data_IF_786809193893
#
_entry.id   IF_786809193893
#
_cell.length_a   1.000
_cell.length_b   1.000
_cell.length_c   1.000
_cell.angle_alpha   90.00
_cell.angle_beta   90.00
_cell.angle_gamma   90.00
#
_symmetry.space_group_name_H-M   'P 1'
#
loop_
_entity.id
_entity.type
_entity.pdbx_description
1 polymer ?
#
# COMPACT_ATOMS: atom_id res chain seq x y z
N UNK A 1 74.84 -61.15 -74.84
CA UNK A 1 75.45 -60.95 -73.27
C UNK A 1 74.52 -59.28 -73.08
N UNK A 2 74.76 -58.21 -73.61
CA UNK A 2 74.31 -56.90 -73.43
C UNK A 2 72.50 -56.64 -72.75
N UNK A 3 71.45 -57.33 -73.60
CA UNK A 3 70.27 -57.28 -73.56
C UNK A 3 70.18 -58.54 -72.47
N UNK A 4 70.68 -59.25 -71.84
CA UNK A 4 70.49 -60.49 -70.68
C UNK A 4 71.01 -59.37 -69.45
N UNK A 5 72.04 -58.65 -69.47
CA UNK A 5 72.33 -58.39 -68.40
C UNK A 5 71.22 -57.11 -67.79
N UNK A 6 70.80 -56.25 -69.18
CA UNK A 6 69.63 -54.85 -68.54
C UNK A 6 68.33 -55.84 -68.07
N UNK A 7 67.79 -56.69 -68.47
CA UNK A 7 66.90 -57.46 -67.89
C UNK A 7 66.88 -57.57 -66.81
N UNK A 8 68.05 -58.60 -66.03
CA UNK A 8 68.68 -58.83 -65.46
C UNK A 8 68.43 -57.68 -64.32
N UNK A 9 68.82 -56.71 -64.57
CA UNK A 9 69.57 -55.00 -63.68
C UNK A 9 67.52 -54.56 -63.41
N UNK A 10 66.78 -54.64 -64.43
CA UNK A 10 65.71 -54.18 -64.44
C UNK A 10 64.87 -55.29 -63.81
N UNK A 11 65.02 -56.24 -63.69
CA UNK A 11 64.07 -57.30 -62.82
C UNK A 11 64.39 -56.69 -61.37
N UNK A 12 65.92 -56.85 -61.20
CA UNK A 12 66.84 -56.23 -59.72
C UNK A 12 66.11 -55.07 -59.45
N UNK A 13 65.98 -54.31 -60.10
CA UNK A 13 65.52 -52.55 -59.35
C UNK A 13 63.81 -52.80 -59.26
N UNK A 14 63.16 -53.54 -60.29
CA UNK A 14 61.65 -53.58 -60.00
C UNK A 14 61.23 -54.52 -58.82
N UNK A 15 61.96 -55.47 -58.48
CA UNK A 15 62.17 -56.48 -57.28
C UNK A 15 62.45 -55.39 -56.07
N UNK A 16 63.27 -54.82 -56.17
CA UNK A 16 63.89 -53.43 -55.32
C UNK A 16 63.17 -53.01 -54.82
N UNK A 17 62.04 -52.25 -55.92
CA UNK A 17 60.88 -51.20 -55.57
C UNK A 17 59.99 -51.70 -55.19
N UNK A 18 59.63 -53.14 -55.45
CA UNK A 18 58.47 -53.43 -54.93
C UNK A 18 58.66 -54.06 -53.53
N UNK A 19 59.81 -55.08 -53.01
CA UNK A 19 60.14 -55.17 -51.72
C UNK A 19 59.81 -53.90 -51.24
N UNK A 20 60.72 -52.69 -51.66
CA UNK A 20 60.75 -51.29 -51.20
C UNK A 20 59.56 -51.04 -50.32
N UNK A 21 58.68 -51.30 -51.57
CA UNK A 21 57.12 -50.54 -51.41
C UNK A 21 56.27 -51.43 -49.91
N UNK A 22 56.37 -53.05 -50.01
CA UNK A 22 55.60 -53.79 -49.86
C UNK A 22 56.34 -53.82 -47.78
N UNK A 23 57.57 -53.82 -47.96
CA UNK A 23 58.45 -53.26 -46.85
C UNK A 23 58.02 -51.85 -45.87
N UNK A 24 58.21 -50.89 -46.59
CA UNK A 24 57.19 -49.55 -46.60
C UNK A 24 56.06 -49.61 -45.73
N UNK A 25 55.08 -50.46 -46.69
CA UNK A 25 53.50 -50.70 -46.15
C UNK A 25 53.14 -51.54 -44.87
N UNK A 26 54.48 -52.57 -44.48
CA UNK A 26 54.67 -53.20 -43.55
C UNK A 26 54.86 -52.55 -42.59
N UNK A 27 55.41 -51.63 -42.31
CA UNK A 27 55.75 -50.58 -41.14
C UNK A 27 55.12 -49.47 -40.89
N UNK A 28 53.81 -48.81 -41.55
CA UNK A 28 53.17 -48.03 -41.20
C UNK A 28 52.02 -48.95 -40.20
N UNK A 29 51.57 -47.93 -39.84
CA UNK A 29 50.16 -48.18 -38.44
C UNK A 29 49.21 -47.24 -39.11
N UNK A 30 47.77 -47.78 -38.45
CA UNK A 30 47.06 -46.60 -39.10
C UNK A 30 46.17 -46.49 -37.76
N UNK A 31 46.00 -45.02 -37.55
CA UNK A 31 45.72 -44.46 -36.10
C UNK A 31 44.73 -43.39 -36.43
N UNK A 32 43.39 -43.79 -35.26
CA UNK A 32 42.16 -42.92 -35.50
C UNK A 32 42.32 -41.77 -34.65
N UNK A 33 42.74 -40.20 -35.30
CA UNK A 33 42.60 -38.93 -34.87
C UNK A 33 41.41 -38.36 -34.62
N UNK A 34 40.48 -38.27 -33.62
CA UNK A 34 39.44 -37.64 -33.31
C UNK A 34 39.72 -36.04 -32.70
N UNK A 35 39.77 -35.16 -33.44
CA UNK A 35 39.84 -33.77 -32.91
C UNK A 35 38.51 -33.14 -33.33
N UNK A 36 37.72 -32.69 -31.74
CA UNK A 36 36.27 -32.32 -31.54
C UNK A 36 35.38 -32.88 -32.65
N UNK A 37 35.53 -34.48 -31.92
CA UNK A 37 34.58 -35.09 -32.77
C UNK A 37 34.64 -35.62 -34.14
N UNK A 38 35.39 -34.94 -34.77
CA UNK A 38 35.78 -35.58 -36.22
C UNK A 38 36.98 -35.97 -36.10
N UNK A 39 36.66 -37.69 -36.51
CA UNK A 39 37.46 -38.65 -36.72
C UNK A 39 38.24 -38.51 -37.86
N UNK A 40 39.40 -38.86 -37.69
CA UNK A 40 40.27 -38.58 -39.33
C UNK A 40 41.26 -39.84 -39.42
N UNK A 41 41.34 -40.76 -40.22
CA UNK A 41 42.28 -42.16 -40.30
C UNK A 41 43.58 -41.21 -40.66
N UNK A 42 44.67 -41.44 -39.99
CA UNK A 42 46.13 -41.21 -39.83
C UNK A 42 46.99 -42.41 -39.93
N UNK A 43 47.57 -42.50 -41.59
CA UNK A 43 48.70 -43.52 -41.25
C UNK A 43 50.09 -43.19 -40.99
N UNK A 44 50.78 -43.77 -40.14
CA UNK A 44 52.14 -42.81 -39.27
C UNK A 44 52.93 -44.18 -38.85
N UNK A 45 54.23 -43.56 -38.65
CA UNK A 45 55.13 -44.62 -37.87
C UNK A 45 55.92 -43.99 -36.56
N UNK A 46 55.08 -43.13 -36.63
CA UNK A 46 55.22 -42.34 -34.86
C UNK A 46 55.36 -43.12 -33.76
N UNK A 47 56.01 -43.30 -33.21
CA UNK A 47 56.02 -44.11 -31.66
C UNK A 47 54.92 -43.59 -30.28
N UNK A 48 54.94 -42.05 -30.21
CA UNK A 48 54.07 -41.84 -29.22
C UNK A 48 52.80 -41.11 -29.90
N UNK A 49 51.65 -40.40 -29.18
CA UNK A 49 50.55 -39.72 -29.26
C UNK A 49 51.08 -38.42 -29.75
N UNK A 50 52.14 -37.77 -28.94
CA UNK A 50 52.82 -36.57 -29.26
C UNK A 50 52.72 -36.59 -31.73
N UNK A 51 53.88 -37.26 -31.02
CA UNK A 51 54.39 -37.47 -32.79
C UNK A 51 53.53 -38.18 -34.12
N UNK A 52 52.71 -38.54 -33.46
CA UNK A 52 51.09 -38.85 -34.41
C UNK A 52 50.13 -37.14 -34.89
N UNK A 53 50.51 -36.54 -33.63
CA UNK A 53 49.88 -35.12 -33.93
C UNK A 53 50.90 -34.44 -34.60
N UNK A 54 51.98 -34.36 -34.42
CA UNK A 54 53.16 -33.43 -35.13
C UNK A 54 52.88 -33.74 -36.68
N UNK A 55 52.80 -35.57 -36.87
CA UNK A 55 52.61 -35.73 -38.53
C UNK A 55 51.38 -35.37 -39.09
N UNK A 56 50.41 -35.22 -38.16
CA UNK A 56 48.96 -34.28 -38.43
C UNK A 56 48.98 -33.24 -38.95
N UNK A 57 49.89 -32.49 -38.38
CA UNK A 57 50.16 -30.74 -38.50
C UNK A 57 48.77 -30.12 -37.01
N UNK A 58 49.02 -31.14 -36.38
CA UNK A 58 47.80 -30.78 -34.79
C UNK A 58 48.62 -30.26 -34.13
N UNK A 59 48.83 -28.99 -33.69
CA UNK A 59 49.17 -28.73 -31.94
C UNK A 59 47.94 -29.17 -30.91
N UNK A 60 48.59 -28.59 -29.34
CA UNK A 60 47.86 -28.87 -28.16
C UNK A 60 48.27 -27.96 -27.75
N UNK A 61 47.05 -27.42 -27.61
CA UNK A 61 47.23 -26.09 -26.17
C UNK A 61 47.37 -26.15 -25.12
N UNK A 62 47.43 -24.92 -23.77
CA UNK A 62 47.50 -25.48 -22.87
C UNK A 62 46.37 -25.82 -21.93
N UNK A 63 44.90 -25.93 -22.93
CA UNK A 63 43.35 -25.63 -22.14
C UNK A 63 43.00 -26.87 -22.90
N UNK A 64 43.62 -27.58 -23.86
CA UNK A 64 42.98 -28.83 -24.20
C UNK A 64 43.13 -29.97 -23.89
N UNK A 65 42.30 -31.26 -24.55
CA UNK A 65 42.28 -32.34 -23.43
C UNK A 65 42.78 -33.52 -24.46
N UNK A 66 43.69 -33.73 -24.02
CA UNK A 66 44.01 -34.90 -24.99
C UNK A 66 44.32 -36.54 -23.97
N UNK A 67 43.70 -37.64 -24.96
CA UNK A 67 43.34 -38.55 -24.37
C UNK A 67 43.87 -39.76 -25.48
N UNK A 68 44.89 -40.82 -25.69
CA UNK A 68 45.87 -40.80 -24.06
C UNK A 68 46.90 -39.64 -24.74
N UNK A 69 47.72 -39.48 -22.76
CA UNK A 69 48.80 -38.16 -22.99
C UNK A 69 49.38 -37.99 -24.17
N UNK A 70 50.29 -37.08 -24.55
CA UNK A 70 51.21 -37.21 -25.80
C UNK A 70 52.20 -38.32 -25.70
N UNK A 71 53.07 -38.40 -24.13
CA UNK A 71 53.53 -39.30 -24.31
C UNK A 71 53.42 -40.66 -24.37
N UNK A 72 51.91 -41.23 -24.38
CA UNK A 72 51.82 -42.42 -24.49
C UNK A 72 52.27 -42.95 -26.26
N UNK A 73 52.82 -44.50 -25.61
CA UNK A 73 53.04 -45.57 -26.80
C UNK A 73 52.07 -45.58 -27.52
N UNK A 74 51.35 -45.18 -28.71
CA UNK A 74 50.36 -45.66 -29.94
C UNK A 74 50.92 -46.48 -30.52
N UNK A 75 49.63 -47.87 -30.58
CA UNK A 75 49.97 -48.98 -31.74
C UNK A 75 49.23 -48.86 -32.59
N UNK A 76 48.83 -49.95 -33.78
CA UNK A 76 48.21 -49.86 -34.88
C UNK A 76 46.85 -50.08 -34.14
N UNK A 77 46.36 -49.33 -35.12
CA UNK A 77 44.61 -49.64 -34.47
C UNK A 77 43.98 -48.64 -33.46
N UNK A 78 45.17 -47.87 -33.00
CA UNK A 78 45.06 -46.88 -31.68
C UNK A 78 43.98 -46.01 -32.07
N UNK A 79 43.80 -45.05 -30.96
CA UNK A 79 42.87 -44.00 -30.81
C UNK A 79 43.11 -42.68 -30.01
N UNK A 80 43.13 -41.75 -30.16
CA UNK A 80 43.37 -40.38 -30.09
C UNK A 80 42.49 -39.29 -30.14
N UNK A 81 41.99 -39.07 -28.84
CA UNK A 81 40.65 -37.60 -28.71
C UNK A 81 41.40 -37.01 -28.36
N UNK A 82 41.60 -35.84 -29.07
CA UNK A 82 41.70 -33.96 -28.90
C UNK A 82 40.29 -33.22 -28.93
N UNK A 83 40.25 -32.78 -28.06
CA UNK A 83 39.21 -32.10 -27.76
C UNK A 83 39.80 -30.55 -27.37
N UNK A 84 39.59 -30.08 -27.92
CA UNK A 84 40.41 -28.03 -27.65
C UNK A 84 39.67 -27.26 -27.12
N UNK A 85 40.32 -26.59 -26.28
CA UNK A 85 39.93 -25.54 -25.36
C UNK A 85 39.15 -24.51 -26.06
N UNK A 86 38.16 -24.17 -25.09
CA UNK A 86 37.47 -22.96 -25.70
C UNK A 86 37.19 -21.85 -24.48
N UNK A 87 37.50 -20.41 -24.80
CA UNK A 87 37.41 -19.28 -23.60
C UNK A 87 35.64 -19.04 -23.53
N UNK A 88 35.32 -18.87 -22.56
CA UNK A 88 33.83 -18.38 -21.87
C UNK A 88 33.83 -17.61 -21.48
N UNK A 89 33.36 -16.46 -21.83
CA UNK A 89 33.12 -15.08 -21.10
C UNK A 89 31.35 -15.14 -20.03
N UNK A 90 31.48 -16.00 -18.93
CA UNK A 90 30.37 -16.31 -18.39
C UNK A 90 29.89 -15.34 -17.68
N UNK A 91 28.99 -14.77 -17.77
CA UNK A 91 28.08 -13.85 -16.91
C UNK A 91 27.40 -14.33 -16.36
N UNK A 92 27.00 -14.96 -14.76
CA UNK A 92 26.21 -15.49 -13.97
C UNK A 92 25.35 -14.38 -12.94
N UNK A 93 24.18 -13.93 -13.11
CA UNK A 93 23.40 -12.99 -12.56
C UNK A 93 24.21 -11.81 -11.98
N UNK A 94 24.85 -11.11 -13.19
CA UNK A 94 25.68 -9.95 -13.20
C UNK A 94 27.35 -10.23 -12.88
N UNK A 95 27.73 -11.58 -12.86
CA UNK A 95 29.08 -11.59 -12.21
C UNK A 95 29.69 -12.81 -13.23
N UNK A 96 30.96 -11.48 -13.27
CA UNK A 96 31.43 -12.58 -15.14
C UNK A 96 32.88 -12.55 -14.56
N UNK A 97 32.61 -13.87 -14.96
CA UNK A 97 34.28 -14.77 -15.06
C UNK A 97 34.49 -15.13 -16.23
N UNK A 98 35.81 -15.93 -16.49
CA UNK A 98 36.61 -16.67 -17.87
C UNK A 98 36.79 -18.07 -17.41
N UNK A 99 36.30 -18.77 -18.25
CA UNK A 99 36.76 -20.15 -17.47
C UNK A 99 36.44 -20.72 -19.28
N UNK A 100 38.08 -21.94 -19.30
CA UNK A 100 37.83 -22.62 -20.25
C UNK A 100 37.02 -24.26 -20.21
N UNK A 101 36.15 -23.86 -21.49
CA UNK A 101 35.67 -25.63 -21.72
C UNK A 101 36.21 -26.06 -23.08
N UNK A 102 35.91 -27.45 -22.91
CA UNK A 102 36.44 -28.38 -23.88
C UNK A 102 34.86 -28.57 -24.80
N UNK A 103 33.83 -28.43 -24.40
CA UNK A 103 32.37 -28.45 -25.18
C UNK A 103 32.62 -27.97 -26.33
N UNK A 104 31.56 -28.81 -27.19
CA UNK A 104 31.25 -28.29 -28.36
C UNK A 104 30.21 -27.10 -28.47
N UNK A 105 29.19 -27.43 -27.70
CA UNK A 105 27.52 -26.71 -28.09
C UNK A 105 27.67 -25.93 -26.38
N UNK A 106 26.64 -25.05 -26.54
CA UNK A 106 26.43 -24.46 -25.27
C UNK A 106 26.01 -25.43 -23.95
N UNK A 107 25.75 -26.27 -24.42
CA UNK A 107 24.55 -27.48 -23.72
C UNK A 107 25.58 -28.67 -23.09
N UNK A 108 26.26 -28.66 -24.32
CA UNK A 108 27.86 -29.48 -23.64
C UNK A 108 28.99 -28.79 -22.76
N UNK A 109 27.93 -27.35 -22.28
CA UNK A 109 29.54 -26.44 -21.51
C UNK A 109 28.94 -26.15 -20.62
N UNK A 110 27.59 -26.38 -20.48
CA UNK A 110 26.75 -25.93 -18.94
C UNK A 110 26.78 -27.41 -18.38
N UNK A 111 26.44 -28.44 -18.96
CA UNK A 111 26.45 -29.97 -18.54
C UNK A 111 28.07 -29.44 -18.27
N UNK A 112 29.05 -29.63 -18.46
CA UNK A 112 30.45 -29.53 -18.10
C UNK A 112 30.84 -28.25 -16.43
N UNK A 113 29.88 -27.27 -16.88
CA UNK A 113 30.05 -26.06 -15.50
C UNK A 113 29.12 -26.95 -14.56
N UNK A 114 28.54 -27.77 -14.83
CA UNK A 114 27.44 -28.14 -13.49
C UNK A 114 25.84 -27.70 -13.94
N UNK A 115 25.65 -26.54 -14.96
CA UNK A 115 24.52 -26.39 -14.91
C UNK A 115 23.24 -26.53 -15.52
N UNK A 116 22.61 -27.78 -14.85
CA UNK A 116 21.64 -28.90 -15.57
C UNK A 116 20.56 -28.81 -15.67
N UNK A 117 19.67 -27.62 -15.10
CA UNK A 117 18.44 -26.94 -15.07
C UNK A 117 17.79 -26.47 -16.15
N UNK A 118 16.80 -27.03 -16.72
CA UNK A 118 16.11 -26.73 -17.82
C UNK A 118 15.41 -25.01 -18.09
N UNK A 119 15.15 -24.36 -16.27
CA UNK A 119 14.68 -23.10 -16.05
C UNK A 119 15.75 -22.08 -16.10
N UNK A 120 16.94 -22.57 -16.38
CA UNK A 120 17.85 -21.36 -16.43
C UNK A 120 17.63 -20.17 -17.54
N UNK A 121 17.57 -19.28 -17.77
CA UNK A 121 17.98 -18.67 -18.89
C UNK A 121 19.17 -18.12 -19.40
N UNK A 122 19.43 -18.39 -20.48
CA UNK A 122 20.40 -18.74 -21.48
C UNK A 122 20.64 -17.84 -22.77
N UNK A 123 21.22 -16.86 -22.82
CA UNK A 123 21.48 -15.72 -23.90
C UNK A 123 21.87 -16.64 -24.77
N UNK A 124 22.45 -17.74 -25.73
CA UNK A 124 22.27 -18.36 -26.45
C UNK A 124 21.18 -19.57 -26.65
N UNK A 125 21.23 -19.84 -27.91
CA UNK A 125 20.59 -21.52 -28.13
C UNK A 125 21.84 -22.35 -27.41
N UNK A 126 21.11 -23.80 -26.83
CA UNK A 126 21.58 -24.33 -26.55
C UNK A 126 22.71 -25.51 -27.37
N UNK A 127 22.23 -25.64 -28.76
CA UNK A 127 22.38 -26.09 -29.71
C UNK A 127 23.60 -25.00 -30.44
N UNK A 128 23.58 -24.04 -29.87
CA UNK A 128 24.74 -23.01 -30.51
C UNK A 128 26.20 -23.83 -30.17
N UNK A 129 27.15 -23.81 -31.60
CA UNK A 129 28.65 -24.55 -31.12
C UNK A 129 29.07 -23.40 -30.49
N UNK A 130 30.01 -23.47 -29.57
CA UNK A 130 30.78 -22.61 -28.73
C UNK A 130 32.66 -23.03 -30.15
N UNK A 131 32.77 -21.76 -30.75
CA UNK A 131 33.71 -21.27 -31.50
C UNK A 131 35.25 -21.78 -31.13
N UNK A 132 36.18 -21.38 -31.37
CA UNK A 132 37.72 -21.83 -30.70
C UNK A 132 37.95 -20.64 -30.27
N UNK A 133 37.78 -19.26 -31.06
CA UNK A 133 38.45 -17.71 -30.14
C UNK A 133 37.12 -17.60 -29.39
N UNK A 134 36.49 -18.36 -28.53
CA UNK A 134 35.68 -18.32 -27.53
C UNK A 134 33.68 -17.68 -28.20
N UNK A 135 33.20 -17.27 -26.49
CA UNK A 135 32.06 -16.85 -26.39
C UNK A 135 31.57 -16.21 -24.91
N UNK A 136 30.45 -15.10 -25.02
CA UNK A 136 30.41 -14.53 -24.57
C UNK A 136 29.08 -15.32 -23.99
N UNK A 137 28.91 -15.74 -23.02
CA UNK A 137 27.33 -16.21 -22.70
C UNK A 137 27.05 -15.63 -21.32
N UNK A 138 25.51 -15.29 -21.50
CA UNK A 138 24.78 -14.74 -20.25
C UNK A 138 23.83 -16.32 -19.54
N UNK A 139 24.14 -15.99 -18.12
CA UNK A 139 22.89 -17.06 -17.44
C UNK A 139 22.19 -16.14 -16.44
N UNK A 140 20.81 -16.33 -15.93
CA UNK A 140 20.05 -16.02 -15.23
C UNK A 140 19.37 -17.53 -14.52
N UNK A 141 19.54 -17.45 -13.28
CA UNK A 141 19.33 -18.21 -12.42
C UNK A 141 18.25 -18.35 -12.06
N UNK A 142 17.04 -19.19 -11.63
CA UNK A 142 15.61 -18.67 -11.76
C UNK A 142 15.42 -18.23 -9.75
N UNK A 143 14.91 -17.72 -10.16
CA UNK A 143 14.55 -16.44 -8.76
C UNK A 143 13.10 -16.92 -8.36
N UNK A 144 12.49 -17.47 -7.24
CA UNK A 144 11.31 -17.26 -6.65
C UNK A 144 11.27 -15.67 -5.71
N UNK A 145 10.31 -14.78 -6.44
CA UNK A 145 9.75 -13.66 -5.83
C UNK A 145 8.36 -14.12 -5.40
N UNK A 146 8.05 -12.62 -4.62
CA UNK A 146 6.98 -12.90 -4.18
C UNK A 146 6.11 -11.28 -4.38
N UNK A 147 5.06 -11.55 -4.99
CA UNK A 147 4.48 -10.01 -5.62
C UNK A 147 3.19 -9.73 -4.69
N UNK A 148 2.81 -8.74 -4.04
CA UNK A 148 1.95 -8.35 -3.45
C UNK A 148 1.07 -7.40 -4.32
N UNK A 149 0.05 -7.69 -5.02
CA UNK A 149 -0.59 -6.82 -5.75
C UNK A 149 -2.44 -7.04 -6.14
N UNK A 150 -2.96 -5.91 -6.05
CA UNK A 150 -4.50 -5.34 -5.60
C UNK A 150 -4.82 -7.15 -4.78
N UNK A 151 -4.56 -6.69 -3.08
CA UNK A 151 -4.82 -7.89 -2.40
C UNK A 151 -4.72 -9.31 -2.33
N UNK A 152 -4.09 -9.49 -3.86
CA UNK A 152 -2.87 -11.03 -3.78
C UNK A 152 -1.81 -10.85 -3.30
N UNK A 153 -1.33 -12.19 -2.90
CA UNK A 153 -0.37 -12.49 -3.01
C UNK A 153 -0.05 -13.75 -4.31
N UNK A 154 1.01 -13.83 -4.84
CA UNK A 154 1.35 -14.50 -6.23
C UNK A 154 3.02 -14.72 -5.81
N UNK A 155 3.08 -15.58 -5.68
CA UNK A 155 4.71 -16.44 -5.78
C UNK A 155 5.43 -16.99 -7.26
N UNK A 156 6.11 -16.32 -7.66
CA UNK A 156 6.85 -16.72 -9.08
C UNK A 156 8.32 -17.18 -8.62
N UNK A 157 8.13 -17.88 -10.22
CA UNK A 157 9.72 -18.49 -10.44
C UNK A 157 10.04 -17.50 -11.61
N UNK A 158 11.05 -16.95 -11.67
CA UNK A 158 11.45 -16.18 -12.78
C UNK A 158 13.07 -15.78 -12.96
N UNK A 159 13.79 -15.58 -13.83
CA UNK A 159 14.74 -15.51 -14.45
C UNK A 159 14.71 -13.83 -14.92
N UNK A 160 13.66 -13.05 -14.66
CA UNK A 160 14.10 -11.36 -14.96
C UNK A 160 15.05 -11.09 -14.15
N UNK A 161 15.76 -9.96 -15.17
CA UNK A 161 17.31 -9.29 -14.38
C UNK A 161 16.88 -8.32 -13.47
N UNK A 162 15.55 -7.66 -13.62
CA UNK A 162 15.26 -6.76 -12.41
C UNK A 162 13.77 -6.89 -12.39
N UNK A 163 13.21 -5.43 -11.18
CA UNK A 163 11.45 -5.73 -11.14
C UNK A 163 10.51 -5.26 -12.46
N UNK A 164 11.16 -4.61 -13.30
CA UNK A 164 10.39 -3.84 -14.13
C UNK A 164 10.85 -5.24 -15.22
N UNK A 165 11.22 -6.06 -15.74
CA UNK A 165 11.31 -7.12 -16.35
C UNK A 165 10.28 -8.01 -15.62
N UNK A 166 10.33 -8.16 -14.35
CA UNK A 166 9.46 -9.19 -13.53
C UNK A 166 8.21 -8.78 -14.07
N UNK A 167 7.73 -7.34 -14.12
CA UNK A 167 6.52 -6.88 -14.03
C UNK A 167 6.03 -7.04 -15.21
N UNK A 168 6.50 -6.80 -16.55
CA UNK A 168 6.64 -6.99 -17.68
C UNK A 168 5.99 -8.60 -17.75
N UNK A 169 7.12 -9.40 -17.34
CA UNK A 169 6.38 -11.42 -17.77
C UNK A 169 5.59 -11.57 -17.26
N UNK A 170 5.30 -10.55 -15.34
CA UNK A 170 3.33 -11.39 -15.39
C UNK A 170 2.50 -10.30 -15.94
N UNK A 171 2.77 -9.19 -16.92
CA UNK A 171 1.69 -8.81 -17.55
C UNK A 171 1.31 -7.59 -16.33
N UNK A 172 1.70 -7.05 -15.24
CA UNK A 172 1.23 -6.08 -14.33
C UNK A 172 1.68 -4.85 -14.88
N UNK A 173 0.70 -4.03 -15.16
CA UNK A 173 0.88 -2.57 -15.92
C UNK A 173 0.85 -1.96 -14.42
N UNK A 174 2.06 -0.55 -14.79
CA UNK A 174 1.61 0.60 -13.55
C UNK A 174 1.22 1.34 -13.87
N UNK A 175 0.40 2.42 -13.39
CA UNK A 175 0.02 3.53 -13.74
C UNK A 175 1.35 4.50 -13.17
N UNK A 176 0.74 5.92 -14.08
CA UNK A 176 1.92 7.30 -13.50
C UNK A 176 1.81 7.07 -11.87
N UNK A 177 0.39 6.78 -11.35
CA UNK A 177 0.26 7.27 -9.71
C UNK A 177 0.81 5.90 -8.57
N UNK A 178 0.41 4.78 -9.39
CA UNK A 178 0.90 3.96 -8.42
C UNK A 178 2.50 3.63 -7.87
N UNK A 179 2.57 3.03 -6.80
CA UNK A 179 3.95 3.10 -6.53
C UNK A 179 4.47 1.51 -5.92
N UNK A 180 5.85 1.07 -6.43
CA UNK A 180 6.82 -0.03 -5.85
C UNK A 180 6.92 -0.18 -4.56
N UNK A 181 7.59 -1.44 -3.67
CA UNK A 181 8.49 -1.49 -2.95
C UNK A 181 10.14 -1.34 -3.18
N UNK A 182 10.06 -1.24 -4.47
CA UNK A 182 11.42 -1.25 -5.00
C UNK A 182 11.24 -0.96 -6.42
N UNK A 183 12.36 -0.81 -6.89
CA UNK A 183 13.25 -0.05 -7.60
C UNK A 183 13.14 -0.29 -9.16
N UNK A 184 12.25 -0.19 -10.06
CA UNK A 184 12.07 -0.97 -11.59
C UNK A 184 13.17 -1.37 -12.18
N UNK A 185 14.61 -0.70 -12.47
CA UNK A 185 16.22 -1.12 -12.51
C UNK A 185 16.73 -1.92 -11.28
N UNK A 186 16.10 -2.65 -9.88
CA UNK A 186 16.38 -2.95 -8.68
C UNK A 186 16.72 -4.56 -9.16
N UNK A 187 18.02 -5.21 -9.25
CA UNK A 187 18.19 -6.57 -9.19
C UNK A 187 17.30 -7.60 -8.76
N UNK A 188 16.92 -8.78 -9.32
CA UNK A 188 16.36 -9.15 -8.28
C UNK A 188 16.84 -10.35 -7.63
N UNK A 189 16.84 -10.68 -6.70
CA UNK A 189 17.22 -12.26 -5.56
C UNK A 189 15.90 -12.99 -4.48
N UNK A 190 16.35 -14.02 -4.93
CA UNK A 190 15.49 -15.08 -4.15
C UNK A 190 14.95 -14.81 -3.16
N UNK A 191 13.90 -14.83 -3.15
CA UNK A 191 12.70 -14.52 -1.62
C UNK A 191 12.61 -12.70 -0.94
N UNK A 192 12.60 -12.59 -2.45
CA UNK A 192 12.48 -10.93 -2.66
C UNK A 192 10.98 -10.69 -2.37
N UNK A 193 10.02 -10.01 -2.31
CA UNK A 193 8.79 -9.29 -1.51
C UNK A 193 8.47 -7.97 -2.55
N UNK A 194 7.85 -7.48 -3.35
CA UNK A 194 7.60 -6.48 -3.94
C UNK A 194 6.15 -7.01 -3.78
N UNK A 195 5.81 -5.31 -3.31
CA UNK A 195 4.49 -4.81 -3.39
C UNK A 195 4.14 -3.92 -3.90
N UNK A 196 3.26 -3.71 -4.64
CA UNK A 196 2.86 -2.63 -5.61
C UNK A 196 1.73 -2.17 -5.02
N UNK A 197 1.51 -1.07 -4.99
CA UNK A 197 0.35 0.20 -4.43
C UNK A 197 -0.40 0.88 -5.62
N UNK A 198 -1.65 0.46 -5.70
CA UNK A 198 -2.23 0.81 -6.30
C UNK A 198 -2.57 1.88 -5.85
N UNK A 199 -2.52 3.72 -6.81
CA UNK A 199 -2.74 4.61 -6.58
C UNK A 199 -4.08 5.37 -7.35
N UNK A 200 -5.62 5.98 -7.14
CA UNK A 200 -6.37 6.04 -7.58
C UNK A 200 -6.87 7.51 -7.29
N UNK A 201 -7.34 8.53 -8.16
CA UNK A 201 -8.07 9.35 -8.02
C UNK A 201 -9.10 9.79 -8.36
N UNK A 202 -10.38 9.91 -8.12
CA UNK A 202 -11.37 10.74 -8.46
C UNK A 202 -12.53 11.39 -7.73
N UNK A 203 -12.39 12.43 -8.84
CA UNK A 203 -13.35 13.67 -8.86
C UNK A 203 -14.53 13.46 -8.43
N UNK A 204 -15.37 13.99 -7.16
CA UNK A 204 -16.79 14.05 -7.39
C UNK A 204 -17.28 14.85 -7.00
N UNK A 205 -18.39 16.01 -7.58
CA UNK A 205 -19.29 16.49 -7.07
C UNK A 205 -20.27 16.86 -6.29
N UNK A 206 -20.41 17.05 -5.31
CA UNK A 206 -21.04 17.31 -3.99
C UNK A 206 -21.50 18.57 -3.25
N UNK A 207 -22.77 18.79 -3.73
CA UNK A 207 -24.33 20.04 -3.06
C UNK A 207 -23.77 19.82 -1.57
N UNK A 208 -23.81 20.93 -1.22
CA UNK A 208 -24.11 21.58 -0.13
C UNK A 208 -24.92 22.55 0.13
N UNK A 209 -25.76 23.13 1.26
CA UNK A 209 -26.23 23.95 1.93
C UNK A 209 -25.82 24.95 2.17
N UNK A 210 -25.80 26.12 2.06
CA UNK A 210 -25.19 27.47 2.71
C UNK A 210 -26.11 28.22 3.14
N UNK A 211 -26.42 28.06 4.74
CA UNK A 211 -27.21 28.49 5.79
C UNK A 211 -27.44 30.07 5.30
N UNK A 212 -28.78 30.33 5.80
CA UNK A 212 -29.37 31.71 5.63
C UNK A 212 -28.56 32.54 7.02
N UNK A 213 -28.22 33.54 6.87
CA UNK A 213 -28.06 34.54 8.45
C UNK A 213 -29.85 34.85 8.73
N UNK A 214 -30.09 35.24 10.33
CA UNK A 214 -30.63 35.78 10.93
C UNK A 214 -30.56 36.99 11.07
N UNK A 215 -30.76 38.17 10.50
CA UNK A 215 -31.14 39.44 11.10
C UNK A 215 -32.37 39.78 11.61
N UNK A 216 -31.98 40.73 12.78
CA UNK A 216 -32.88 41.29 13.23
C UNK A 216 -32.67 42.75 12.96
N UNK A 217 -33.79 43.61 12.86
CA UNK A 217 -34.16 44.58 12.42
C UNK A 217 -35.17 46.02 13.41
N UNK A 218 -34.57 46.46 14.22
CA UNK A 218 -35.16 47.31 14.80
C UNK A 218 -36.29 48.06 13.95
N UNK A 219 -37.93 47.86 14.16
CA UNK A 219 -39.04 49.04 14.12
C UNK A 219 -39.83 49.29 14.94
N UNK A 220 -39.85 50.06 15.01
CA UNK A 220 -40.41 51.41 15.67
C UNK A 220 -41.91 51.39 15.53
N UNK A 221 -42.59 50.44 14.55
CA UNK A 221 -44.20 50.53 14.50
C UNK A 221 -44.35 49.44 15.55
N UNK A 222 -43.60 48.25 15.54
CA UNK A 222 -43.71 47.37 16.85
C UNK A 222 -43.29 47.88 17.75
N UNK A 223 -44.35 47.13 19.30
CA UNK A 223 -44.45 47.46 20.43
C UNK A 223 -42.67 46.33 20.74
N UNK A 224 -42.33 46.86 21.85
CA UNK A 224 -41.02 46.47 22.48
C UNK A 224 -41.78 44.89 22.89
N UNK A 225 -41.03 43.44 22.50
CA UNK A 225 -41.04 42.59 22.87
C UNK A 225 -41.84 41.99 22.02
N UNK A 226 -42.87 42.62 20.63
CA UNK A 226 -43.14 42.00 19.56
C UNK A 226 -42.21 41.35 18.75
N UNK A 227 -42.14 40.81 17.81
CA UNK A 227 -41.65 40.51 16.45
C UNK A 227 -42.35 39.99 15.39
N UNK A 228 -41.90 40.30 13.94
CA UNK A 228 -42.56 39.92 12.88
C UNK A 228 -41.27 39.17 11.98
N UNK A 229 -41.84 38.29 11.27
CA UNK A 229 -40.95 37.93 10.39
C UNK A 229 -40.70 38.82 8.75
N UNK A 230 -40.60 39.54 8.61
CA UNK A 230 -40.14 40.08 7.57
C UNK A 230 -40.16 39.62 5.87
N UNK A 231 -38.95 38.77 6.04
CA UNK A 231 -38.49 38.18 4.92
C UNK A 231 -38.39 36.50 5.80
N UNK A 232 -38.84 35.68 5.15
CA UNK A 232 -37.90 34.14 5.57
C UNK A 232 -36.80 34.00 4.99
N UNK A 233 -35.98 34.16 4.43
CA UNK A 233 -35.01 33.86 3.52
C UNK A 233 -35.27 32.60 2.55
N UNK A 234 -33.82 32.37 2.90
CA UNK A 234 -33.74 31.06 2.00
C UNK A 234 -32.53 30.73 2.22
N UNK A 235 -31.86 29.67 2.83
CA UNK A 235 -30.38 28.73 1.97
C UNK A 235 -29.76 28.69 0.96
N UNK A 236 -28.22 29.13 0.71
CA UNK A 236 -27.60 28.94 -0.56
C UNK A 236 -27.61 27.86 -0.93
N UNK A 237 -26.62 27.62 -1.78
CA UNK A 237 -26.02 26.31 -2.16
C UNK A 237 -24.94 26.42 -2.74
N UNK A 238 -23.75 25.47 -2.57
CA UNK A 238 -22.81 25.59 -2.99
C UNK A 238 -22.24 24.41 -3.57
N UNK A 239 -21.37 24.36 -3.94
CA UNK A 239 -20.73 23.02 -4.83
C UNK A 239 -19.29 22.55 -4.79
N UNK A 240 -19.05 21.69 -4.24
CA UNK A 240 -17.83 21.54 -3.30
C UNK A 240 -16.97 20.23 -4.87
N UNK A 241 -15.75 20.61 -5.58
CA UNK A 241 -15.19 19.34 -6.27
C UNK A 241 -14.06 18.68 -5.33
N UNK A 242 -14.61 17.39 -4.91
CA UNK A 242 -13.80 16.54 -3.53
C UNK A 242 -13.09 15.52 -4.20
N UNK A 243 -11.77 15.99 -4.49
CA UNK A 243 -11.10 14.26 -4.87
C UNK A 243 -11.38 13.49 -3.86
N UNK A 244 -11.17 12.25 -4.28
CA UNK A 244 -11.05 10.95 -3.70
C UNK A 244 -9.97 10.38 -3.59
N UNK A 245 -8.96 10.44 -2.85
CA UNK A 245 -7.79 9.31 -2.98
C UNK A 245 -8.05 7.62 -2.51
N UNK A 246 -7.73 6.78 -3.53
CA UNK A 246 -8.03 5.71 -2.96
C UNK A 246 -6.70 4.59 -3.34
N UNK A 247 -6.43 3.74 -2.18
CA UNK A 247 -4.90 3.08 -2.36
C UNK A 247 -5.40 1.54 -2.05
N UNK A 248 -4.91 1.34 -3.15
CA UNK A 248 -5.43 -0.04 -3.08
C UNK A 248 -7.39 -0.43 -2.98
N UNK A 249 -7.76 0.36 -3.74
CA UNK A 249 -9.27 0.08 -3.79
C UNK A 249 -10.15 0.82 -2.29
N UNK A 250 -9.23 1.13 -1.46
CA UNK A 250 -9.72 1.77 -0.06
C UNK A 250 -9.29 3.34 0.00
N UNK A 251 -10.61 4.07 0.24
CA UNK A 251 -10.50 5.65 0.46
C UNK A 251 -9.75 6.07 1.43
N UNK A 252 -8.90 6.77 0.93
CA UNK A 252 -7.69 6.79 2.05
C UNK A 252 -7.66 8.41 2.32
N UNK A 253 -7.89 9.26 1.85
CA UNK A 253 -8.13 10.53 1.64
C UNK A 253 -8.63 11.50 0.93
N UNK A 254 -9.46 12.51 1.17
CA UNK A 254 -10.75 13.10 0.64
C UNK A 254 -10.25 14.68 0.55
N UNK A 255 -10.00 15.44 -0.22
CA UNK A 255 -9.80 16.46 -0.31
C UNK A 255 -10.48 17.44 -1.00
N UNK A 256 -11.25 18.40 -0.62
CA UNK A 256 -11.98 19.38 -1.51
C UNK A 256 -10.95 20.39 -2.00
N UNK A 257 -10.59 20.40 -4.05
CA UNK A 257 -10.38 20.99 -4.54
C UNK A 257 -10.60 22.41 -4.80
N UNK A 258 -12.10 22.73 -5.24
CA UNK A 258 -12.88 23.93 -5.17
C UNK A 258 -14.02 23.87 -4.54
N UNK A 259 -14.58 25.09 -4.10
CA UNK A 259 -15.78 25.63 -3.88
C UNK A 259 -16.28 26.30 -4.24
N UNK A 260 -17.66 26.20 -5.17
CA UNK A 260 -18.30 26.97 -5.99
C UNK A 260 -19.90 27.07 -5.22
N UNK A 261 -19.62 29.41 -5.22
CA UNK A 261 -21.26 29.20 -4.45
C UNK A 261 -22.35 29.08 -5.99
N UNK A 262 -23.35 28.22 -5.89
CA UNK A 262 -24.07 28.12 -6.97
C UNK A 262 -25.78 28.91 -6.80
N UNK A 263 -25.79 29.31 -5.41
CA UNK A 263 -27.09 29.95 -5.18
C UNK A 263 -26.53 30.57 -4.23
N UNK A 264 -27.02 31.78 -3.86
CA UNK A 264 -26.56 32.91 -2.36
C UNK A 264 -27.65 32.58 -1.36
N UNK A 265 -27.31 33.03 -0.53
CA UNK A 265 -28.56 32.38 0.75
C UNK A 265 -29.21 34.04 0.72
N UNK A 266 -30.04 33.87 1.24
CA UNK A 266 -31.10 35.14 1.24
C UNK A 266 -31.31 35.19 2.74
N UNK A 267 -31.09 36.09 3.24
CA UNK A 267 -31.01 36.09 4.68
C UNK A 267 -32.79 36.22 5.59
N UNK A 268 -32.44 35.82 6.67
CA UNK A 268 -33.83 35.72 6.83
C UNK A 268 -34.08 37.12 7.80
N UNK A 269 -35.01 37.85 7.89
CA UNK A 269 -35.22 39.31 8.25
C UNK A 269 -36.08 39.48 9.37
N UNK A 270 -35.88 39.40 10.50
CA UNK A 270 -37.24 39.23 12.10
C UNK A 270 -37.11 40.94 12.38
N UNK A 271 -38.22 41.86 12.17
CA UNK A 271 -38.38 42.72 12.68
C UNK A 271 -38.87 42.75 14.02
N UNK A 272 -37.79 43.37 15.29
CA UNK A 272 -38.40 43.45 16.55
C UNK A 272 -38.43 44.96 16.80
N UNK A 273 -39.63 44.91 17.53
CA UNK A 273 -40.52 45.86 18.21
C UNK A 273 -39.85 46.94 19.14
N UNK A 274 -39.57 48.39 18.53
CA UNK A 274 -38.57 49.03 19.97
C UNK A 274 -39.46 50.31 20.40
N UNK A 275 -41.01 49.92 19.92
CA UNK A 275 -41.88 51.32 20.65
C UNK A 275 -42.33 50.94 21.86
N UNK A 276 -42.15 51.67 22.66
CA UNK A 276 -42.29 51.96 23.90
C UNK A 276 -44.04 51.32 24.15
N UNK A 277 -44.59 50.39 24.65
CA UNK A 277 -46.06 50.04 25.12
C UNK A 277 -45.48 51.70 26.21
N UNK A 278 -47.33 52.16 26.03
CA UNK A 278 -47.84 52.85 26.93
C UNK A 278 -47.87 52.33 28.40
N UNK A 279 -47.98 52.65 29.38
CA UNK A 279 -47.90 52.53 30.59
C UNK A 279 -49.45 52.22 30.53
N UNK A 280 -49.54 50.81 31.09
CA UNK A 280 -50.95 50.45 31.72
C UNK A 280 -52.11 51.38 32.51
N UNK A 281 -53.17 51.88 32.30
CA UNK A 281 -53.74 53.06 33.02
C UNK A 281 -53.59 52.82 34.54
N UNK A 282 -53.02 53.71 35.30
CA UNK A 282 -53.07 53.11 37.03
C UNK A 282 -54.32 52.48 37.17
N UNK A 283 -54.12 51.13 38.03
CA UNK A 283 -55.15 50.57 38.56
C UNK A 283 -56.25 51.76 39.21
N UNK A 284 -57.35 50.89 38.56
CA UNK A 284 -58.36 51.58 39.60
C UNK A 284 -58.36 51.87 41.31
N UNK A 285 -59.07 52.50 41.91
CA UNK A 285 -58.45 52.75 43.46
C UNK A 285 -59.43 51.45 44.26
N UNK A 286 -58.73 50.73 44.87
CA UNK A 286 -59.26 49.37 45.28
C UNK A 286 -60.82 49.64 46.09
N UNK A 287 -61.08 48.33 45.50
CA UNK A 287 -62.63 48.74 46.25
C UNK A 287 -62.58 48.44 48.08
N UNK A 288 -62.75 49.19 48.59
CA UNK A 288 -62.96 48.24 50.02
C UNK A 288 -63.43 46.72 50.32
N UNK A 289 -62.09 46.71 51.15
CA UNK A 289 -62.21 45.08 51.89
C UNK A 289 -63.71 44.53 51.90
N UNK A 290 -63.54 43.54 51.21
CA UNK A 290 -64.90 42.24 50.98
C UNK A 290 -64.31 41.21 51.22
N UNK A 291 -63.97 40.09 52.17
CA UNK A 291 -63.34 38.96 52.54
C UNK A 291 -63.14 38.09 51.33
N UNK A 292 -62.56 37.05 51.15
CA UNK A 292 -62.66 35.48 51.28
C UNK A 292 -62.38 35.05 49.86
N UNK A 293 -60.81 34.28 50.23
CA UNK A 293 -60.54 33.20 49.45
C UNK A 293 -59.28 32.41 50.24
N UNK A 294 -59.54 31.34 51.02
CA UNK A 294 -59.04 30.81 51.90
C UNK A 294 -58.12 29.88 51.19
N UNK A 295 -56.52 30.21 50.72
CA UNK A 295 -55.93 28.93 50.65
C UNK A 295 -55.27 28.90 51.65
N UNK A 296 -55.15 28.41 52.58
CA UNK A 296 -54.55 27.73 53.65
C UNK A 296 -53.08 28.15 53.85
N UNK A 297 -52.21 29.03 54.77
CA UNK A 297 -50.80 30.13 54.91
C UNK A 297 -50.34 28.37 54.54
N UNK A 298 -49.23 28.40 53.94
CA UNK A 298 -48.10 27.28 53.84
C UNK A 298 -47.94 27.11 55.41
N UNK A 299 -47.50 25.40 56.33
CA UNK A 299 -46.95 25.47 57.22
C UNK A 299 -45.68 25.86 57.91
N UNK A 300 -45.12 26.73 58.82
CA UNK A 300 -43.87 27.15 58.76
C UNK A 300 -42.97 25.77 58.39
N UNK A 301 -41.57 26.10 57.92
CA UNK A 301 -40.44 25.08 57.35
C UNK A 301 -40.49 24.51 58.49
N UNK A 302 -40.46 23.35 58.83
CA UNK A 302 -39.98 22.29 60.06
C UNK A 302 -39.13 21.53 59.51
N UNK A 303 -38.07 21.83 58.95
CA UNK A 303 -37.10 20.96 58.60
C UNK A 303 -35.25 21.87 58.74
N UNK A 304 -35.52 22.51 59.54
CA UNK A 304 -34.47 23.00 59.70
C UNK A 304 -33.26 23.40 58.48
N UNK A 305 -33.81 23.26 57.62
CA UNK A 305 -33.16 23.43 55.91
C UNK A 305 -32.92 24.77 56.34
N UNK A 306 -31.22 24.93 55.34
CA UNK A 306 -31.16 26.44 55.04
C UNK A 306 -31.54 26.87 53.47
N UNK A 307 -33.08 26.69 53.29
CA UNK A 307 -33.65 27.61 51.77
C UNK A 307 -33.26 29.11 51.50
N UNK A 308 -33.08 29.64 52.14
CA UNK A 308 -32.24 30.83 51.64
C UNK A 308 -30.97 30.89 51.39
N UNK A 309 -30.24 29.93 51.73
CA UNK A 309 -28.60 29.90 51.10
C UNK A 309 -28.66 29.11 50.15
N UNK A 310 -29.64 28.07 49.66
CA UNK A 310 -29.97 27.32 48.73
C UNK A 310 -30.43 28.13 47.27
N UNK A 311 -31.76 29.42 47.80
CA UNK A 311 -31.96 30.01 46.78
C UNK A 311 -30.72 31.09 46.43
N UNK A 312 -29.72 31.24 47.86
CA UNK A 312 -28.77 32.54 46.98
C UNK A 312 -27.78 31.65 46.29
N UNK A 313 -27.35 30.49 45.97
CA UNK A 313 -27.02 29.81 45.51
C UNK A 313 -27.38 29.52 44.21
N UNK A 314 -28.92 29.20 44.02
CA UNK A 314 -29.03 28.95 42.53
C UNK A 314 -30.01 30.29 42.02
N UNK A 315 -30.91 30.67 42.36
CA UNK A 315 -31.32 32.17 42.11
C UNK A 315 -30.37 33.61 42.21
N UNK A 316 -29.57 33.75 43.15
CA UNK A 316 -29.38 34.60 43.78
C UNK A 316 -30.02 35.40 44.90
N UNK A 317 -31.20 34.52 45.63
CA UNK A 317 -32.49 34.83 46.29
C UNK A 317 -33.63 35.36 45.79
N UNK A 318 -33.59 35.31 43.94
CA UNK A 318 -34.75 36.01 43.38
C UNK A 318 -35.75 35.09 43.43
N UNK A 319 -36.68 35.17 44.35
CA UNK A 319 -37.97 33.91 44.39
C UNK A 319 -38.40 34.23 43.52
N UNK A 320 -38.41 35.55 42.28
CA UNK A 320 -39.84 35.35 41.55
C UNK A 320 -39.31 35.37 39.84
N UNK A 321 -37.58 34.98 40.03
CA UNK A 321 -36.92 34.53 38.86
C UNK A 321 -37.66 34.19 37.59
N UNK A 322 -37.51 34.46 36.95
CA UNK A 322 -37.91 33.56 34.98
C UNK A 322 -36.87 33.91 34.13
N UNK A 323 -36.01 33.50 33.78
CA UNK A 323 -34.88 33.68 32.73
C UNK A 323 -35.30 32.99 31.26
N UNK A 324 -36.43 32.26 31.31
CA UNK A 324 -36.50 31.81 29.85
C UNK A 324 -35.60 30.29 29.68
N UNK A 325 -35.04 30.09 30.79
CA UNK A 325 -33.83 28.50 30.97
C UNK A 325 -34.96 27.88 31.18
N UNK A 326 -35.90 27.51 31.56
CA UNK A 326 -36.99 26.30 31.87
C UNK A 326 -36.85 25.86 33.43
N UNK A 327 -35.98 27.14 34.32
CA UNK A 327 -36.34 26.97 35.70
C UNK A 327 -36.55 28.01 35.93
N UNK A 328 -37.65 27.97 37.42
CA UNK A 328 -38.51 28.92 37.85
C UNK A 328 -38.43 29.22 39.40
N UNK A 329 -37.95 30.73 39.62
CA UNK A 329 -38.17 30.77 40.93
C UNK A 329 -37.12 30.54 41.94
N UNK A 330 -36.88 31.19 43.01
CA UNK A 330 -35.93 31.20 44.52
C UNK A 330 -34.74 29.53 44.41
N UNK A 331 -35.54 28.80 44.15
CA UNK A 331 -34.86 27.12 44.03
C UNK A 331 -35.05 26.59 42.77
N UNK A 332 -35.25 27.02 41.49
CA UNK A 332 -34.84 27.04 40.35
C UNK A 332 -35.78 25.18 39.66
N UNK A 333 -36.93 25.57 40.57
CA UNK A 333 -37.85 24.55 39.80
C UNK A 333 -38.00 24.40 38.32
N UNK A 334 -37.67 22.95 37.70
CA UNK A 334 -38.18 22.70 36.22
C UNK A 334 -40.36 22.73 36.28
N UNK A 335 -40.82 23.00 35.13
CA UNK A 335 -42.14 22.57 35.63
C UNK A 335 -42.84 21.64 35.51
N UNK A 336 -42.14 20.39 35.37
CA UNK A 336 -42.94 18.61 35.44
C UNK A 336 -42.88 18.77 37.25
N UNK A 337 -41.50 18.72 37.88
CA UNK A 337 -41.22 18.80 38.99
C UNK A 337 -42.17 19.55 40.11
N UNK A 338 -42.44 20.67 39.32
CA UNK A 338 -43.32 21.90 40.38
C UNK A 338 -44.50 21.15 40.70
N UNK A 339 -45.25 20.86 39.63
CA UNK A 339 -46.59 19.78 39.30
C UNK A 339 -46.74 18.95 39.89
N UNK A 340 -45.76 17.79 40.02
CA UNK A 340 -45.41 16.40 40.55
C UNK A 340 -45.18 16.24 42.23
N UNK A 341 -45.06 17.49 42.76
CA UNK A 341 -44.55 17.79 44.16
C UNK A 341 -46.08 18.59 44.52
N UNK A 342 -46.87 18.84 43.88
CA UNK A 342 -48.29 19.56 44.20
C UNK A 342 -48.41 21.57 44.33
N UNK A 343 -46.81 21.67 43.49
CA UNK A 343 -46.81 23.55 43.28
C UNK A 343 -47.78 23.94 42.80
N UNK A 344 -49.11 23.27 42.03
CA UNK A 344 -49.79 23.87 41.05
C UNK A 344 -51.10 24.36 42.13
N UNK A 345 -51.16 24.25 43.66
CA UNK A 345 -52.24 24.57 44.25
C UNK A 345 -51.67 25.65 44.60
N UNK A 346 -50.50 26.47 44.36
CA UNK A 346 -50.25 27.24 44.79
C UNK A 346 -50.02 28.64 44.02
N UNK A 347 -49.81 28.02 42.45
CA UNK A 347 -49.12 28.86 41.66
C UNK A 347 -49.15 28.14 39.90
N UNK A 348 -49.47 28.52 38.81
CA UNK A 348 -49.21 27.50 37.77
C UNK A 348 -48.04 27.55 37.56
N UNK A 349 -46.54 28.55 37.73
CA UNK A 349 -45.43 28.44 37.86
C UNK A 349 -44.57 28.27 38.88
N UNK A 350 -43.79 28.23 39.69
CA UNK A 350 -42.68 28.67 40.43
C UNK A 350 -42.95 29.78 41.38
N UNK A 351 -42.24 30.58 40.46
CA UNK A 351 -41.65 31.84 40.30
C UNK A 351 -43.21 32.87 40.66
N UNK A 352 -44.30 32.52 40.46
CA UNK A 352 -45.59 33.21 41.02
C UNK A 352 -45.80 32.94 42.27
N UNK A 353 -45.56 32.08 43.20
CA UNK A 353 -45.85 31.69 44.04
C UNK A 353 -44.69 32.23 45.44
N UNK A 354 -45.19 32.40 46.53
CA UNK A 354 -44.21 32.84 47.53
C UNK A 354 -43.38 32.24 47.62
N UNK A 355 -42.27 32.48 48.60
CA UNK A 355 -40.88 31.92 48.79
C UNK A 355 -41.21 30.88 50.24
N UNK A 356 -42.58 30.92 51.15
CA UNK A 356 -43.04 30.27 51.76
C UNK A 356 -43.66 28.66 51.14
N UNK A 357 -43.76 29.06 50.17
CA UNK A 357 -45.04 28.05 49.32
C UNK A 357 -44.18 27.15 48.28
N UNK A 358 -43.04 28.08 47.72
CA UNK A 358 -41.57 27.35 47.05
C UNK A 358 -41.44 26.46 47.98
N UNK A 359 -40.75 26.66 49.08
CA UNK A 359 -39.97 26.41 49.99
C UNK A 359 -40.81 24.78 50.82
N UNK A 360 -42.30 25.01 50.91
CA UNK A 360 -43.72 23.91 51.02
C UNK A 360 -43.36 23.03 49.67
N UNK A 361 -43.19 23.20 48.66
CA UNK A 361 -42.92 22.09 48.04
C UNK A 361 -41.61 21.44 47.80
N UNK A 362 -40.15 22.32 47.81
CA UNK A 362 -39.16 22.03 47.86
C UNK A 362 -39.14 21.02 48.98
N UNK A 363 -39.98 21.44 50.10
CA UNK A 363 -39.64 20.33 51.57
C UNK A 363 -40.18 18.89 51.38
N UNK A 364 -41.30 19.10 50.65
CA UNK A 364 -42.19 17.61 49.58
C UNK A 364 -41.21 16.98 48.71
N UNK A 365 -40.15 17.70 48.03
CA UNK A 365 -39.42 17.00 47.16
C UNK A 365 -38.00 17.00 47.55
N UNK A 366 -37.48 16.94 48.73
CA UNK A 366 -36.87 16.94 49.45
C UNK A 366 -36.62 15.33 50.33
N UNK A 367 -38.25 15.56 51.24
CA UNK A 367 -38.57 14.14 51.67
C UNK A 367 -38.49 13.06 50.66
N UNK A 368 -38.71 13.24 49.72
CA UNK A 368 -38.85 11.87 48.67
C UNK A 368 -37.07 11.81 48.01
N UNK A 369 -36.16 12.70 47.97
CA UNK A 369 -34.90 12.94 46.60
C UNK A 369 -33.58 13.66 47.42
N UNK A 370 -34.04 13.52 49.12
CA UNK A 370 -32.90 14.83 49.30
C UNK A 370 -32.05 15.83 48.74
N UNK A 371 -31.02 15.97 48.40
CA UNK A 371 -30.68 17.15 47.92
C UNK A 371 -30.17 17.20 46.20
N UNK A 372 -30.48 16.14 46.30
CA UNK A 372 -30.13 15.43 44.83
C UNK A 372 -30.99 16.05 43.43
N UNK A 373 -31.61 16.79 43.93
CA UNK A 373 -32.56 17.89 42.89
C UNK A 373 -31.28 18.77 42.28
N UNK A 374 -30.78 19.67 43.43
CA UNK A 374 -29.95 20.61 43.49
C UNK A 374 -28.06 20.22 43.46
N UNK A 375 -27.94 19.50 42.64
CA UNK A 375 -26.90 18.82 42.87
C UNK A 375 -25.56 19.97 42.43
N UNK A 376 -25.78 21.30 42.32
CA UNK A 376 -24.66 21.70 42.35
C UNK A 376 -24.61 23.04 43.76
N UNK A 377 -25.54 23.31 44.36
CA UNK A 377 -25.84 24.09 45.28
C UNK A 377 -26.77 23.32 46.52
N UNK A 378 -26.94 22.00 46.38
CA UNK A 378 -27.80 21.21 47.51
C UNK A 378 -27.48 21.27 49.06
N UNK A 379 -25.85 21.56 48.82
CA UNK A 379 -25.16 21.32 49.86
C UNK A 379 -25.17 22.44 51.29
N UNK A 380 -25.92 23.39 50.74
CA UNK A 380 -26.00 24.85 51.22
C UNK A 380 -27.42 24.80 51.59
N UNK A 381 -28.35 23.79 52.19
CA UNK A 381 -28.94 23.03 52.74
C UNK A 381 -28.72 23.38 53.97
N UNK A 382 -27.19 22.61 54.54
CA UNK A 382 -26.92 22.51 55.85
C UNK A 382 -25.71 23.60 56.27
N UNK A 383 -26.01 24.55 55.63
CA UNK A 383 -25.03 25.58 56.10
C UNK A 383 -25.62 26.01 57.62
#
# INVERSE_FOLDING_TARGET
>A
MRRSFQLALFGLVLTGLIAGSVAWASFSKTVTLTVDGTATTVSTRAGSVGDVLADADVSVGSHDTLAPSADSAIGDGGEIVLNRGRLLTLTVDGAEREIWVTARSVDEALDQLGYRQDDIYVSASRSQRVPLDGLALELRMPKQVDIFVDGQALSVLTTAPDVAALLDEENITLAATDTTSMYGDQPLLSGMNLTITRIRFQDVQETRPVPRAVVERADDSLFEGESEVVQEGADGAEVLTIRITRTNGVETARATLSTKLTRAPVDKIIAVGTKNRPAPPPPPPPPASGGGGGGSPPPPSSSGLNWDALAQCESGGNWSINTGNGYYGGLQFDKGTWDAYGGQQYAAYPHQASREQQIAVAERLYADRGDSPWPTCGYHLYD
#
